data_IF_447711171649
#
_entry.id   IF_447711171649
#
_cell.length_a   1.000
_cell.length_b   1.000
_cell.length_c   1.000
_cell.angle_alpha   90.00
_cell.angle_beta   90.00
_cell.angle_gamma   90.00
#
_symmetry.space_group_name_H-M   'P 1'
#
loop_
_entity.id
_entity.type
_entity.pdbx_description
1 polymer ?
#
# COMPACT_ATOMS: atom_id res chain seq x y z
N UNK A 1 0.32 -5.26 11.78
CA UNK A 1 0.37 -3.63 11.78
C UNK A 1 -1.50 -3.74 11.16
N UNK A 2 -1.65 -2.30 11.43
CA UNK A 2 -2.93 -2.47 10.75
C UNK A 2 -2.75 -2.36 9.58
N UNK A 3 -3.61 -2.17 8.66
CA UNK A 3 -3.83 -1.90 7.12
C UNK A 3 -4.64 -0.69 6.99
N UNK A 4 -4.48 0.49 6.09
CA UNK A 4 -4.39 1.91 5.93
C UNK A 4 -5.06 2.06 4.73
N UNK A 5 -6.43 2.79 4.25
CA UNK A 5 -6.44 3.20 3.14
C UNK A 5 -5.85 4.63 3.18
N UNK A 6 -5.20 4.76 2.32
CA UNK A 6 -5.19 5.85 1.59
C UNK A 6 -5.52 6.84 0.41
N UNK A 7 -5.14 8.06 0.44
CA UNK A 7 -5.16 9.02 -1.08
C UNK A 7 -3.60 8.55 -2.04
N UNK A 8 -4.10 8.81 -2.88
CA UNK A 8 -3.07 8.55 -4.47
C UNK A 8 -1.77 9.52 -3.78
N UNK A 9 -2.03 10.77 -3.30
CA UNK A 9 -1.19 11.71 -2.87
C UNK A 9 -0.55 11.40 -1.34
N UNK A 10 -0.87 10.74 -0.74
CA UNK A 10 -0.38 10.59 0.50
C UNK A 10 0.62 9.06 0.40
N UNK A 11 -0.20 8.28 -0.76
CA UNK A 11 0.56 7.45 -1.10
C UNK A 11 2.00 7.83 -1.86
N UNK A 12 2.02 8.58 -2.84
CA UNK A 12 3.24 9.68 -3.63
C UNK A 12 4.15 9.79 -2.47
N UNK A 13 3.71 10.87 -1.29
CA UNK A 13 4.19 11.25 -0.23
C UNK A 13 5.30 9.84 0.79
N UNK A 14 4.21 8.51 0.83
CA UNK A 14 5.02 7.29 1.33
C UNK A 14 6.15 7.03 0.75
N UNK A 15 5.57 6.51 -1.04
CA UNK A 15 6.71 6.14 -1.29
C UNK A 15 8.08 7.05 -1.54
N UNK A 16 7.94 7.95 -1.95
CA UNK A 16 9.40 9.44 -1.85
C UNK A 16 10.08 9.32 -0.88
N UNK A 17 9.36 9.18 0.45
CA UNK A 17 10.04 9.48 2.04
C UNK A 17 10.32 7.77 2.78
N UNK A 18 10.08 7.11 1.56
CA UNK A 18 9.68 5.73 3.18
C UNK A 18 9.04 5.73 4.10
N UNK A 19 8.59 7.03 4.31
CA UNK A 19 7.79 7.12 5.95
C UNK A 19 6.34 8.03 5.98
N UNK A 20 5.72 8.04 6.56
CA UNK A 20 5.28 6.55 8.00
C UNK A 20 5.73 5.14 7.35
N UNK A 21 5.87 4.15 8.45
CA UNK A 21 6.05 3.09 7.93
C UNK A 21 4.93 2.17 8.06
N UNK A 22 4.52 1.60 7.83
CA UNK A 22 3.22 0.69 7.92
C UNK A 22 2.91 0.15 6.23
N UNK A 23 1.54 -0.88 6.46
CA UNK A 23 0.96 -1.20 5.44
C UNK A 23 -0.10 0.04 5.23
N UNK A 24 -0.52 0.16 3.36
CA UNK A 24 -1.34 1.10 2.98
C UNK A 24 -1.75 0.32 2.18
N UNK A 25 -3.24 0.87 1.46
CA UNK A 25 -3.32 0.78 0.08
C UNK A 25 -4.34 1.77 -0.26
N UNK A 26 -4.74 2.27 -1.41
CA UNK A 26 -5.30 3.09 -2.67
C UNK A 26 -5.59 2.37 -3.83
N UNK A 27 -7.02 3.28 -3.78
CA UNK A 27 -7.23 2.79 -5.48
C UNK A 27 -7.39 4.11 -6.59
N UNK A 28 -6.78 3.72 -7.71
CA UNK A 28 -6.63 4.48 -8.66
C UNK A 28 -6.31 3.61 -10.64
N UNK A 29 -7.37 4.18 -10.83
CA UNK A 29 -7.90 3.75 -12.19
C UNK A 29 -8.46 2.02 -12.81
N UNK A 30 -9.23 1.74 -11.42
CA UNK A 30 -9.67 0.41 -11.34
C UNK A 30 -9.15 -0.67 -11.19
N UNK A 31 -7.53 -0.51 -9.82
CA UNK A 31 -7.19 -1.10 -9.07
C UNK A 31 -7.04 -0.71 -8.08
N UNK A 32 -6.47 -1.80 -6.92
CA UNK A 32 -6.57 -1.50 -5.29
C UNK A 32 -4.85 -1.23 -5.98
N UNK A 33 -3.63 -0.51 -5.20
CA UNK A 33 -2.01 -0.78 -5.18
C UNK A 33 -2.15 -0.69 -3.59
N UNK A 34 -1.39 -1.80 -3.45
CA UNK A 34 -0.78 -2.21 -1.93
C UNK A 34 0.66 -1.67 -2.11
N UNK A 35 0.98 -1.52 -0.35
CA UNK A 35 2.64 -0.61 -0.16
C UNK A 35 2.50 -1.02 0.73
N UNK A 36 3.58 -1.98 0.92
CA UNK A 36 4.43 -2.20 2.38
C UNK A 36 5.60 -1.41 2.33
N UNK A 37 6.01 -0.59 3.27
CA UNK A 37 6.96 0.10 3.79
C UNK A 37 6.80 -0.43 5.39
N UNK A 38 6.78 -1.04 5.60
CA UNK A 38 7.35 -1.65 7.25
C UNK A 38 8.74 -1.75 7.21
N UNK A 39 9.24 -2.16 6.31
CA UNK A 39 10.86 -2.67 6.76
C UNK A 39 11.70 -1.33 6.52
N UNK A 40 11.10 -0.38 5.64
CA UNK A 40 12.04 0.71 5.04
C UNK A 40 12.26 0.93 3.92
N UNK A 41 11.67 -0.44 3.17
CA UNK A 41 11.59 -0.49 1.80
C UNK A 41 10.37 -0.81 1.49
N UNK A 42 9.79 0.09 0.15
CA UNK A 42 8.84 0.43 -0.33
C UNK A 42 8.56 -0.56 -1.30
N UNK A 43 7.15 -1.67 -1.19
CA UNK A 43 7.20 -3.00 -1.85
C UNK A 43 5.59 -2.42 -2.57
N UNK A 44 5.75 -2.35 -3.71
CA UNK A 44 4.53 -1.95 -4.55
C UNK A 44 3.31 -3.07 -5.19
N UNK A 45 2.34 -3.10 -5.29
CA UNK A 45 1.79 -4.06 -6.32
C UNK A 45 0.47 -4.07 -6.59
N UNK A 46 -0.19 -4.29 -7.77
CA UNK A 46 -1.38 -3.83 -8.20
C UNK A 46 -1.89 -5.20 -8.04
N UNK A 47 -3.50 -4.93 -8.22
CA UNK A 47 -4.65 -6.25 -8.02
C UNK A 47 -6.02 -5.42 -8.49
N UNK A 48 -6.83 -6.64 -9.02
CA UNK A 48 -7.90 -6.04 -9.49
C UNK A 48 -9.57 -6.12 -8.10
N UNK A 49 -8.70 -6.71 -6.77
CA UNK A 49 -9.58 -6.76 -6.06
C UNK A 49 -9.16 -6.24 -5.13
N UNK A 50 -10.17 -5.80 -3.98
CA UNK A 50 -9.42 -5.00 -2.73
C UNK A 50 -9.16 -6.06 -1.45
N UNK A 51 -9.46 -7.84 -1.67
CA UNK A 51 -9.34 -8.67 -1.16
C UNK A 51 -8.03 -9.35 -1.54
N UNK A 52 -7.61 -9.28 -2.65
CA UNK A 52 -6.27 -9.75 -3.26
C UNK A 52 -4.97 -8.99 -2.77
N UNK A 53 -5.24 -7.76 -2.84
CA UNK A 53 -4.24 -6.69 -2.21
C UNK A 53 -3.99 -6.39 -0.39
N UNK A 54 -5.47 -7.04 -0.01
CA UNK A 54 -5.08 -6.96 1.64
C UNK A 54 -4.69 -7.92 2.22
N UNK A 55 -4.68 -9.12 1.32
CA UNK A 55 -4.26 -10.12 1.51
C UNK A 55 -2.30 -10.48 0.97
N UNK A 56 -2.36 -9.70 -0.02
CA UNK A 56 -0.74 -9.67 0.07
C UNK A 56 -0.40 -8.65 1.07
N UNK A 57 -0.45 -7.67 1.57
CA UNK A 57 -0.45 -6.97 2.46
C UNK A 57 -0.38 -7.51 4.19
N UNK A 58 -0.80 -9.11 4.07
CA UNK A 58 -0.75 -9.76 5.41
C UNK A 58 0.31 -11.00 5.23
N UNK A 59 0.81 -11.27 4.15
CA UNK A 59 1.50 -12.70 4.21
C UNK A 59 3.06 -12.23 4.41
N UNK A 60 3.30 -11.39 5.31
CA UNK A 60 4.82 -11.09 5.12
C UNK A 60 4.88 -10.17 6.68
#
# INVERSE_FOLDING_TARGET
MGINEITKDEANEIMDKYSPRGLYYFFDNGLYIGIDNSSGDAWVEEFKSKQECIDWLKDW
#
